data_IF_650513726300
#
_entry.id   IF_650513726300
#
_cell.length_a   1.000
_cell.length_b   1.000
_cell.length_c   1.000
_cell.angle_alpha   90.00
_cell.angle_beta   90.00
_cell.angle_gamma   90.00
#
_symmetry.space_group_name_H-M   'P 1'
#
loop_
_entity.id
_entity.type
_entity.pdbx_description
1 polymer ?
#
# COMPACT_ATOMS: atom_id res chain seq x y z
N UNK A 1 11.10 -7.75 17.85
CA UNK A 1 11.11 -6.64 17.03
C UNK A 1 12.14 -6.08 16.36
N UNK A 2 13.03 -7.55 15.65
CA UNK A 2 14.32 -7.48 14.88
C UNK A 2 13.80 -6.61 14.04
N UNK A 3 13.85 -5.54 12.78
CA UNK A 3 13.96 -4.78 12.01
C UNK A 3 12.87 -4.85 10.65
N UNK A 4 11.97 -4.20 11.16
CA UNK A 4 10.79 -4.17 10.05
C UNK A 4 11.49 -4.39 8.66
N UNK A 5 12.55 -3.41 8.41
CA UNK A 5 13.18 -2.88 7.56
C UNK A 5 14.65 -3.61 6.90
N UNK A 6 15.01 -4.53 7.79
CA UNK A 6 16.05 -5.37 7.52
C UNK A 6 16.07 -6.52 6.93
N UNK A 7 16.92 -7.10 6.40
CA UNK A 7 16.76 -8.23 5.36
C UNK A 7 16.43 -9.81 5.97
N UNK A 8 15.47 -10.00 5.91
CA UNK A 8 15.44 -11.39 6.53
C UNK A 8 14.66 -12.79 5.51
N UNK A 9 13.81 -13.40 5.95
CA UNK A 9 12.79 -14.31 5.03
C UNK A 9 12.57 -13.48 3.83
N UNK A 10 12.13 -12.07 3.97
CA UNK A 10 12.09 -11.29 2.70
C UNK A 10 13.41 -10.29 2.57
N UNK A 11 13.85 -10.43 1.24
CA UNK A 11 14.79 -9.01 1.08
C UNK A 11 14.09 -7.79 1.53
N UNK A 12 15.23 -7.13 1.30
CA UNK A 12 14.69 -5.30 1.75
C UNK A 12 14.18 -4.99 1.06
N UNK A 13 14.49 -4.64 -0.77
CA UNK A 13 13.88 -4.48 -1.58
C UNK A 13 12.37 -5.35 -1.66
N UNK A 14 11.67 -6.19 -1.00
CA UNK A 14 10.56 -6.81 -1.36
C UNK A 14 9.99 -6.09 -0.01
N UNK A 15 10.41 -5.65 1.34
CA UNK A 15 9.98 -5.48 2.42
C UNK A 15 9.60 -3.92 2.02
N UNK A 16 10.55 -3.08 1.29
CA UNK A 16 9.97 -1.88 1.06
C UNK A 16 9.15 -1.28 -0.40
N UNK A 17 9.06 -2.96 -0.99
CA UNK A 17 8.49 -2.61 -2.39
C UNK A 17 6.55 -2.45 -1.27
N UNK A 18 6.64 -3.31 -0.53
CA UNK A 18 5.09 -3.83 0.16
C UNK A 18 4.94 -2.41 1.25
N UNK A 19 5.99 -1.88 1.71
CA UNK A 19 6.15 -0.69 2.57
C UNK A 19 5.42 0.33 1.70
N UNK A 20 5.97 0.93 0.16
CA UNK A 20 5.27 1.51 -0.53
C UNK A 20 4.12 1.36 -0.75
N UNK A 21 3.74 0.55 -1.12
CA UNK A 21 2.41 -0.16 -1.49
C UNK A 21 1.47 0.57 -0.41
N UNK A 22 1.32 0.02 0.66
CA UNK A 22 1.19 0.38 2.15
C UNK A 22 0.85 2.04 2.51
N UNK A 23 2.19 2.85 1.93
CA UNK A 23 2.15 4.29 2.24
C UNK A 23 1.09 4.63 1.43
N UNK A 24 1.31 3.79 0.10
CA UNK A 24 -0.04 4.77 -0.91
C UNK A 24 -1.57 4.75 -0.04
N UNK A 25 -1.97 3.16 0.37
CA UNK A 25 -3.22 3.18 1.14
C UNK A 25 -3.35 4.02 2.06
N UNK A 26 -2.59 4.26 2.50
CA UNK A 26 -2.66 4.88 4.17
C UNK A 26 -2.51 5.98 3.67
N UNK A 27 -2.02 6.68 2.38
CA UNK A 27 -2.19 8.10 2.06
C UNK A 27 -1.25 9.01 2.76
N UNK A 28 -0.08 8.82 3.47
CA UNK A 28 1.19 9.02 4.55
C UNK A 28 2.37 9.52 3.37
N UNK A 29 2.25 10.78 3.47
CA UNK A 29 2.81 11.54 2.47
C UNK A 29 4.35 11.38 3.25
N UNK A 30 4.46 11.27 3.73
CA UNK A 30 6.28 10.98 4.56
C UNK A 30 6.44 9.79 4.75
N UNK A 31 5.79 8.62 4.82
CA UNK A 31 5.57 7.37 4.60
C UNK A 31 6.06 7.15 3.05
N UNK A 32 5.89 7.76 1.99
CA UNK A 32 5.65 7.72 0.30
C UNK A 32 6.96 8.14 0.52
N UNK A 33 7.44 9.15 0.72
CA UNK A 33 8.83 9.71 -0.02
C UNK A 33 9.85 8.84 1.11
N UNK A 34 9.84 8.38 2.45
CA UNK A 34 10.61 7.60 3.03
C UNK A 34 11.01 6.08 2.52
N UNK A 35 10.17 5.40 2.03
CA UNK A 35 10.05 4.27 1.87
C UNK A 35 10.05 3.99 0.30
N UNK A 36 9.59 5.16 -0.74
CA UNK A 36 10.04 5.18 -2.16
C UNK A 36 11.77 5.14 -2.10
N UNK A 37 12.32 6.00 -1.33
CA UNK A 37 13.70 6.34 -1.34
C UNK A 37 14.38 4.96 -0.71
N UNK A 38 13.83 4.36 0.53
CA UNK A 38 14.17 3.16 0.75
C UNK A 38 14.07 2.10 -0.40
N UNK A 39 13.39 1.89 -0.71
CA UNK A 39 12.80 0.96 -1.96
C UNK A 39 14.14 0.71 -3.41
N UNK A 40 14.59 2.69 -3.10
CA UNK A 40 15.82 2.73 -4.55
C UNK A 40 16.93 2.38 -3.90
N UNK A 41 17.13 2.35 -2.67
CA UNK A 41 18.67 2.47 -2.01
C UNK A 41 18.37 0.39 -1.82
N UNK A 42 17.34 -0.20 -1.74
CA UNK A 42 17.77 -1.42 -1.62
C UNK A 42 17.56 -2.16 -2.91
N UNK A 43 17.76 -1.21 -4.09
CA UNK A 43 17.47 -1.80 -5.66
C UNK A 43 16.42 -1.89 -6.23
N UNK A 44 15.29 -1.60 -5.79
CA UNK A 44 13.63 -1.36 -6.15
C UNK A 44 13.82 -0.28 -7.99
N UNK A 45 13.16 -0.97 -8.44
CA UNK A 45 13.27 0.00 -10.38
C UNK A 45 11.87 0.99 -9.90
N UNK A 46 12.08 1.91 -10.87
CA UNK A 46 10.38 2.88 -10.82
C UNK A 46 9.55 2.02 -11.16
N UNK A 47 9.20 0.90 -12.04
CA UNK A 47 8.27 -0.51 -12.35
C UNK A 47 8.15 -0.62 -11.81
N UNK A 48 9.23 -1.45 -10.66
CA UNK A 48 8.30 -2.47 -9.41
C UNK A 48 7.59 -1.44 -8.54
N UNK A 49 8.52 -0.34 -8.65
CA UNK A 49 7.14 0.71 -7.58
C UNK A 49 6.08 0.79 -8.24
N UNK A 50 6.11 1.60 -9.42
CA UNK A 50 4.88 1.78 -10.17
C UNK A 50 3.88 0.31 -9.92
N UNK A 51 4.45 -0.64 -10.33
CA UNK A 51 3.28 -1.85 -10.10
C UNK A 51 3.19 -2.20 -8.66
N UNK A 52 3.73 -2.41 -7.97
CA UNK A 52 3.53 -1.86 -6.55
C UNK A 52 2.16 -1.11 -5.97
N UNK A 53 2.41 0.30 -6.38
CA UNK A 53 1.49 0.92 -6.31
C UNK A 53 0.29 0.31 -7.29
N UNK A 54 0.39 -0.13 -8.26
CA UNK A 54 -0.93 -0.10 -9.25
C UNK A 54 -1.81 -1.16 -8.62
N UNK A 55 -1.32 -2.57 -7.98
CA UNK A 55 -1.54 -3.38 -7.34
C UNK A 55 -2.48 -3.11 -6.19
N UNK A 56 -2.12 -2.26 -5.25
CA UNK A 56 -2.24 -1.57 -4.14
C UNK A 56 -3.47 -0.98 -3.88
N UNK A 57 -3.57 0.26 -5.55
CA UNK A 57 -4.95 1.02 -5.49
C UNK A 57 -5.85 0.11 -6.09
N UNK A 58 -5.61 -1.19 -7.02
CA UNK A 58 -6.39 -1.88 -7.33
C UNK A 58 -7.23 -2.65 -6.34
N UNK A 59 -6.63 -3.34 -5.18
CA UNK A 59 -7.14 -4.01 -3.99
C UNK A 59 -8.31 -3.08 -3.39
N UNK A 60 -7.69 -1.70 -3.02
CA UNK A 60 -7.95 -0.57 -2.58
C UNK A 60 -9.48 0.40 -2.94
N UNK A 61 -9.31 -0.08 -4.50
CA UNK A 61 -10.84 0.44 -4.99
C UNK A 61 -12.00 -0.60 -4.63
N UNK A 62 -11.41 -2.37 -4.68
CA UNK A 62 -12.20 -3.72 -5.07
C UNK A 62 -13.10 -3.23 -3.69
N UNK A 63 -12.01 -2.88 -2.87
CA UNK A 63 -12.81 -3.06 -1.11
C UNK A 63 -13.83 -1.87 -0.52
N UNK A 64 -13.38 -0.72 -1.38
CA UNK A 64 -14.51 0.36 -1.28
C UNK A 64 -15.38 0.02 -2.34
N UNK A 65 -15.52 -0.57 -3.52
CA UNK A 65 -17.17 -0.65 -4.06
C UNK A 65 -17.32 -2.04 -3.20
N UNK A 66 -16.39 -2.76 -2.66
CA UNK A 66 -18.19 -4.01 -2.00
C UNK A 66 -18.88 -3.51 -0.91
N UNK A 67 -18.11 -2.65 0.03
CA UNK A 67 -18.52 -1.58 0.77
C UNK A 67 -19.69 -1.10 0.40
N UNK A 68 -20.03 -0.74 -1.06
CA UNK A 68 -21.12 -0.12 -1.34
C UNK A 68 -22.68 -1.22 -0.71
N UNK A 69 -22.98 -2.08 -0.10
CA UNK A 69 -24.54 -2.32 0.55
C UNK A 69 -24.21 -1.54 1.91
N UNK A 70 -23.33 -1.47 2.55
CA UNK A 70 -23.12 -0.56 3.74
C UNK A 70 -23.72 0.48 3.72
N UNK A 71 -23.25 1.49 2.39
CA UNK A 71 -24.29 2.90 2.22
C UNK A 71 -25.90 2.75 1.78
N UNK A 72 -25.63 2.40 0.98
CA UNK A 72 -27.54 1.40 0.82
C UNK A 72 -28.09 1.17 1.87
N UNK A 73 -27.48 0.65 2.66
CA UNK A 73 -28.37 0.47 4.47
C UNK A 73 -28.08 1.50 4.97
N UNK A 74 -27.36 2.37 5.20
CA UNK A 74 -27.27 3.65 5.75
C UNK A 74 -28.13 4.87 5.27
N UNK A 75 -28.51 4.74 3.86
CA UNK A 75 -29.21 5.73 3.15
C UNK A 75 -30.68 5.54 2.83
N UNK A 76 -30.64 4.01 3.33
CA UNK A 76 -32.25 3.42 3.85
C UNK A 76 -32.63 3.33 4.38
N UNK A 77 -32.33 3.74 5.68
CA UNK A 77 -32.84 3.60 6.76
C UNK A 77 -33.19 4.53 7.06
N UNK A 78 -33.54 5.58 6.67
CA UNK A 78 -34.76 6.43 6.55
C UNK A 78 -36.13 6.28 6.54
N UNK A 79 -36.70 5.53 7.05
CA UNK A 79 -37.88 4.71 7.14
C UNK A 79 -38.66 4.06 8.83
#
# INVERSE_FOLDING_TARGET
MEGSSQAGKLSAQLKELIAVAVAHITECPYCIDVHSKNAEKAGATKEQLSEAILVAAAVAAGGAYTHIANMIESYGAEE
#
